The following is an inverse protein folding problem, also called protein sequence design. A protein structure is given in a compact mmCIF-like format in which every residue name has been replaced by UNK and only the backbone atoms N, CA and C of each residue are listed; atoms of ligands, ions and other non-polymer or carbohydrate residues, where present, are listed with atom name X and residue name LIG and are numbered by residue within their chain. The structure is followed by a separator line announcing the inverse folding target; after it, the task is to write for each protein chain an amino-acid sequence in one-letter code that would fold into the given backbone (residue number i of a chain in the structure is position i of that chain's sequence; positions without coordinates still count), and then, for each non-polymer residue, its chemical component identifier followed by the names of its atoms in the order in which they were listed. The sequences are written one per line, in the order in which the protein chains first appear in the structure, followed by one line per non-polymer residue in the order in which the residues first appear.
data_IF_270588868013
#
_entry.id   IF_270588868013
#
_cell.length_a   1.000
_cell.length_b   1.000
_cell.length_c   1.000
_cell.angle_alpha   90.00
_cell.angle_beta   90.00
_cell.angle_gamma   90.00
#
_symmetry.space_group_name_H-M   'P 1'
#
loop_
_entity.id
_entity.type
_entity.pdbx_description
1 polymer ?
#
# COMPACT_ATOMS: atom_id res chain seq x y z
N UNK A 1 -55.47 27.30 10.16
CA UNK A 1 -54.63 28.72 9.59
C UNK A 1 -53.56 28.71 10.04
N UNK A 2 -52.52 28.41 9.28
CA UNK A 2 -51.46 28.72 9.23
C UNK A 2 -50.34 30.34 8.98
N UNK A 3 -50.31 30.51 9.90
CA UNK A 3 -49.71 31.87 9.40
C UNK A 3 -48.42 32.12 8.53
N UNK A 4 -48.46 32.38 7.73
CA UNK A 4 -47.40 32.56 6.27
C UNK A 4 -46.71 33.82 6.41
N UNK A 5 -44.86 33.31 6.75
CA UNK A 5 -44.41 34.58 7.21
C UNK A 5 -43.35 34.97 5.81
N UNK A 6 -43.16 35.54 5.20
CA UNK A 6 -43.08 36.37 3.77
C UNK A 6 -41.39 36.04 3.40
N UNK A 7 -41.24 35.41 2.02
CA UNK A 7 -40.06 35.21 1.82
C UNK A 7 -39.30 36.33 1.44
N UNK A 8 -38.15 36.83 1.73
CA UNK A 8 -37.14 38.51 1.75
C UNK A 8 -36.39 38.02 0.48
N UNK A 9 -35.66 39.23 -0.27
CA UNK A 9 -35.68 39.12 -2.02
C UNK A 9 -33.90 37.87 -1.96
N UNK A 10 -34.18 37.21 -2.94
CA UNK A 10 -32.71 36.67 -3.54
C UNK A 10 -32.09 38.34 -3.81
N UNK A 11 -30.92 39.12 -3.27
CA UNK A 11 -30.19 39.60 -3.50
C UNK A 11 -28.85 39.13 -2.68
N UNK A 12 -28.04 38.80 -3.66
CA UNK A 12 -26.14 37.73 -3.47
C UNK A 12 -25.69 38.56 -2.74
N UNK A 13 -25.58 38.87 -1.84
CA UNK A 13 -25.02 39.81 -0.77
C UNK A 13 -23.09 38.73 -0.53
N UNK A 14 -22.44 39.92 -1.70
CA UNK A 14 -21.04 39.02 -1.73
C UNK A 14 -20.30 39.28 -0.27
N UNK A 15 -19.55 38.50 0.09
CA UNK A 15 -18.95 38.43 1.16
C UNK A 15 -17.48 38.98 1.16
N UNK A 16 -16.75 39.94 1.65
CA UNK A 16 -15.82 40.64 1.11
C UNK A 16 -14.63 39.86 1.04
N UNK A 17 -14.44 40.71 -0.14
CA UNK A 17 -12.77 40.76 -1.28
C UNK A 17 -11.28 40.13 -0.52
N UNK A 18 -11.10 39.09 -0.06
CA UNK A 18 -10.16 38.61 -0.16
C UNK A 18 -9.39 39.56 -1.21
N UNK A 19 -7.90 40.51 -1.00
CA UNK A 19 -7.53 41.50 -2.18
C UNK A 19 -6.23 40.49 -3.10
N UNK A 20 -6.24 39.24 -2.99
CA UNK A 20 -5.59 38.37 -3.89
C UNK A 20 -5.82 37.72 -4.70
N UNK A 21 -6.91 37.81 -5.31
CA UNK A 21 -7.25 37.15 -6.54
C UNK A 21 -7.93 38.50 -7.46
N UNK A 22 -7.50 38.87 -8.82
CA UNK A 22 -7.59 39.48 -9.89
C UNK A 22 -7.12 39.13 -10.92
N UNK A 23 -6.75 38.03 -11.73
CA UNK A 23 -6.34 37.98 -12.98
C UNK A 23 -7.30 36.56 -13.49
N UNK A 24 -8.35 36.81 -14.12
CA UNK A 24 -9.45 36.34 -15.20
C UNK A 24 -8.21 35.59 -16.03
N UNK A 25 -8.60 34.51 -16.71
CA UNK A 25 -8.68 33.50 -18.16
C UNK A 25 -7.28 34.06 -18.85
N UNK A 26 -6.28 33.21 -18.56
CA UNK A 26 -5.17 32.06 -19.70
C UNK A 26 -4.84 30.83 -19.09
N UNK A 27 -5.51 29.79 -19.55
CA UNK A 27 -4.62 28.45 -19.03
C UNK A 27 -3.35 28.07 -18.32
N UNK A 28 -3.25 27.35 -17.51
CA UNK A 28 -2.74 26.49 -16.77
C UNK A 28 -1.43 27.38 -16.16
N UNK A 29 -1.84 27.55 -14.97
CA UNK A 29 -1.03 27.82 -13.79
C UNK A 29 -2.02 27.92 -12.22
N UNK A 30 -1.96 26.76 -11.25
CA UNK A 30 -1.96 27.28 -9.92
C UNK A 30 -0.75 26.54 -9.17
N UNK A 31 -0.16 28.23 -8.58
CA UNK A 31 0.93 28.47 -8.00
C UNK A 31 0.15 29.04 -5.95
N UNK A 32 -0.13 27.62 -5.32
CA UNK A 32 0.16 28.22 -4.03
C UNK A 32 1.25 28.38 -3.33
N UNK A 33 1.64 29.60 -2.43
CA UNK A 33 2.55 30.21 -2.02
C UNK A 33 2.78 29.61 -0.33
N UNK A 34 2.57 28.31 0.25
CA UNK A 34 2.61 27.82 1.38
C UNK A 34 3.63 26.16 1.60
N UNK A 35 3.97 25.50 0.37
CA UNK A 35 3.89 24.54 0.89
C UNK A 35 5.29 23.63 -0.23
N UNK A 36 6.16 24.52 -0.71
CA UNK A 36 7.38 25.09 -1.33
C UNK A 36 7.33 23.59 -2.15
N UNK A 37 6.89 23.17 -2.94
CA UNK A 37 6.61 21.76 -3.70
C UNK A 37 6.65 22.33 -5.08
N UNK A 38 7.19 22.33 -6.32
CA UNK A 38 6.79 22.30 -7.35
C UNK A 38 6.74 21.04 -8.34
N UNK A 39 5.84 20.66 -9.30
CA UNK A 39 6.14 19.60 -10.56
C UNK A 39 5.43 20.76 -11.56
N UNK A 40 6.28 20.38 -12.66
CA UNK A 40 6.02 21.18 -14.25
C UNK A 40 6.81 20.61 -15.05
N UNK A 41 6.13 19.71 -16.13
CA UNK A 41 7.15 19.33 -17.30
C UNK A 41 6.95 20.37 -18.36
N UNK A 42 7.70 20.99 -19.04
CA UNK A 42 8.06 21.67 -20.44
C UNK A 42 9.67 21.10 -20.89
N UNK A 43 9.79 20.81 -21.94
CA UNK A 43 10.43 20.59 -23.29
C UNK A 43 11.96 21.10 -22.81
N UNK A 44 12.77 20.29 -22.85
CA UNK A 44 14.50 20.85 -23.49
C UNK A 44 15.64 21.08 -22.43
N UNK A 45 16.20 20.11 -21.72
CA UNK A 45 17.50 20.70 -20.96
C UNK A 45 17.77 20.46 -19.45
N UNK A 46 17.98 19.92 -18.70
CA UNK A 46 18.66 19.68 -17.56
C UNK A 46 19.89 21.27 -17.46
N UNK A 47 19.38 22.20 -16.03
CA UNK A 47 20.83 22.54 -15.91
C UNK A 47 20.74 22.45 -14.00
N UNK A 48 21.75 22.12 -13.69
CA UNK A 48 22.18 22.25 -12.05
C UNK A 48 22.61 23.87 -11.67
N UNK A 49 22.72 24.11 -10.52
CA UNK A 49 24.07 25.65 -9.86
C UNK A 49 23.32 24.80 -8.68
N UNK A 50 24.80 25.08 -8.25
CA UNK A 50 25.69 23.86 -7.84
C UNK A 50 25.37 24.62 -5.43
N UNK A 51 25.61 23.53 -4.74
CA UNK A 51 25.87 23.66 -3.32
C UNK A 51 27.02 24.37 -2.40
N UNK A 52 26.85 25.65 -1.81
CA UNK A 52 28.01 26.00 -1.54
C UNK A 52 27.22 25.70 0.38
N UNK A 53 27.96 24.88 0.79
CA UNK A 53 28.38 24.88 2.49
C UNK A 53 28.32 23.21 2.42
N UNK A 54 29.62 22.35 2.93
CA UNK A 54 29.66 21.58 3.56
C UNK A 54 31.51 21.41 3.84
N UNK A 55 32.07 20.70 4.57
CA UNK A 55 33.23 20.97 4.72
C UNK A 55 34.37 20.00 4.24
N UNK A 56 35.43 20.28 4.97
CA UNK A 56 36.84 20.34 4.03
C UNK A 56 37.52 18.80 4.10
N UNK A 57 36.94 17.76 4.64
CA UNK A 57 37.83 16.67 5.39
C UNK A 57 37.62 15.32 3.71
N UNK A 58 37.56 15.18 2.86
CA UNK A 58 37.39 14.62 1.91
C UNK A 58 38.40 14.91 0.21
N UNK A 59 39.63 15.55 0.76
CA UNK A 59 40.51 16.05 -0.53
C UNK A 59 41.80 14.83 -0.58
N UNK A 60 41.28 13.43 -1.00
CA UNK A 60 42.50 12.35 -1.05
C UNK A 60 41.74 11.46 -1.96
N UNK A 61 41.83 11.76 -3.00
CA UNK A 61 41.78 10.02 -4.47
C UNK A 61 42.25 10.58 -5.51
N UNK A 62 43.12 10.14 -5.65
CA UNK A 62 44.43 10.47 -7.60
C UNK A 62 43.74 10.52 -8.49
N UNK A 63 44.19 11.46 -9.21
CA UNK A 63 43.56 11.75 -11.01
C UNK A 63 44.10 10.23 -11.42
N UNK A 64 42.79 10.05 -12.20
CA UNK A 64 43.64 8.67 -13.66
C UNK A 64 44.35 9.40 -14.87
N UNK A 65 45.04 8.88 -15.67
CA UNK A 65 45.57 8.99 -16.57
C UNK A 65 44.95 9.33 -17.59
N UNK A 66 45.82 10.46 -18.86
CA UNK A 66 45.29 10.90 -20.36
C UNK A 66 44.77 9.72 -20.97
N UNK A 67 43.32 9.21 -21.29
CA UNK A 67 43.03 7.81 -22.89
C UNK A 67 41.84 8.31 -22.73
N UNK A 68 40.49 8.20 -21.17
CA UNK A 68 39.33 8.17 -21.71
C UNK A 68 38.47 9.23 -22.22
N UNK A 69 37.48 8.86 -23.79
CA UNK A 69 36.73 9.71 -24.15
C UNK A 69 35.81 10.25 -22.96
N UNK A 70 35.85 11.15 -23.14
CA UNK A 70 34.22 12.02 -22.24
C UNK A 70 32.61 11.69 -22.86
N UNK A 71 32.17 10.75 -21.91
CA UNK A 71 30.84 10.66 -22.60
C UNK A 71 29.84 11.39 -22.03
N UNK A 72 28.57 11.90 -23.06
CA UNK A 72 28.02 13.21 -22.30
C UNK A 72 26.45 12.67 -21.52
N UNK A 73 26.41 13.44 -20.72
CA UNK A 73 25.62 13.71 -19.52
C UNK A 73 24.33 12.69 -19.94
N UNK A 74 23.61 12.44 -21.41
CA UNK A 74 22.61 11.11 -21.49
C UNK A 74 23.27 9.33 -21.21
N UNK A 75 24.95 9.58 -20.79
CA UNK A 75 25.11 8.04 -20.54
C UNK A 75 25.05 7.89 -19.34
N UNK A 76 25.21 8.64 -18.49
CA UNK A 76 24.51 8.01 -16.62
C UNK A 76 23.49 8.02 -16.75
N UNK A 77 22.54 8.05 -17.31
CA UNK A 77 20.97 7.30 -16.92
C UNK A 77 20.53 6.10 -17.35
N UNK A 78 21.58 5.26 -17.92
CA UNK A 78 21.08 3.91 -18.04
C UNK A 78 22.32 2.75 -17.35
N UNK A 79 21.71 2.55 -16.29
CA UNK A 79 22.29 1.26 -15.66
C UNK A 79 21.01 0.14 -15.34
N UNK A 80 20.77 0.34 -16.52
CA UNK A 80 20.38 -1.69 -16.20
C UNK A 80 20.38 -1.98 -18.21
N UNK A 81 21.89 -2.74 -17.90
CA UNK A 81 23.08 -2.61 -18.90
C UNK A 81 22.62 -4.42 -19.43
N UNK A 82 22.14 -4.75 -18.89
CA UNK A 82 21.64 -6.36 -19.51
C UNK A 82 20.47 -6.41 -20.32
N UNK A 83 19.65 -6.30 -19.96
CA UNK A 83 18.46 -6.28 -20.51
C UNK A 83 18.23 -5.23 -21.99
N UNK A 84 18.40 -4.11 -21.98
CA UNK A 84 18.41 -3.07 -22.70
C UNK A 84 19.41 -3.12 -24.03
N UNK A 85 20.23 -3.64 -23.51
CA UNK A 85 21.30 -4.02 -24.58
C UNK A 85 21.02 -5.33 -25.25
N UNK A 86 20.17 -5.91 -24.48
CA UNK A 86 19.70 -7.88 -25.45
C UNK A 86 18.38 -7.20 -26.44
N UNK A 87 17.24 -6.44 -26.23
CA UNK A 87 16.87 -5.58 -26.89
C UNK A 87 16.83 -5.44 -28.01
N UNK A 88 18.05 -3.86 -27.72
CA UNK A 88 18.89 -3.47 -28.86
C UNK A 88 19.61 -4.55 -29.89
N UNK A 89 20.04 -5.48 -29.62
CA UNK A 89 20.80 -7.09 -30.58
C UNK A 89 19.44 -7.17 -31.36
N UNK A 90 18.40 -7.11 -30.85
CA UNK A 90 17.38 -8.01 -31.26
C UNK A 90 16.57 -6.91 -32.48
N UNK A 91 16.61 -5.67 -31.96
CA UNK A 91 15.60 -4.92 -33.01
C UNK A 91 16.74 -4.77 -34.56
N UNK A 92 17.98 -4.91 -33.90
CA UNK A 92 19.29 -4.51 -35.19
C UNK A 92 19.58 -5.78 -35.69
N UNK A 93 18.89 -7.10 -35.61
CA UNK A 93 19.25 -7.90 -36.64
C UNK A 93 20.31 -8.95 -36.50
N UNK A 94 20.93 -8.45 -35.02
CA UNK A 94 22.64 -9.02 -34.87
C UNK A 94 22.62 -10.53 -34.92
N UNK A 95 23.53 -11.33 -35.70
CA UNK A 95 23.67 -12.55 -35.86
C UNK A 95 24.95 -12.52 -34.46
N UNK A 96 24.59 -14.01 -33.79
CA UNK A 96 25.49 -14.27 -32.95
C UNK A 96 26.52 -14.77 -33.19
N UNK A 97 27.75 -14.72 -33.05
CA UNK A 97 28.88 -15.68 -33.53
C UNK A 97 29.79 -16.16 -32.41
N UNK A 98 29.14 -17.76 -31.96
CA UNK A 98 30.65 -18.00 -30.93
C UNK A 98 31.92 -17.92 -31.33
N UNK A 99 32.41 -17.16 -30.22
CA UNK A 99 33.94 -16.79 -30.14
C UNK A 99 34.91 -18.56 -29.71
N UNK A 100 35.00 -18.96 -30.60
CA UNK A 100 35.92 -19.73 -30.16
C UNK A 100 37.66 -19.03 -29.61
N UNK A 101 38.08 -19.61 -28.51
CA UNK A 101 39.89 -18.95 -28.53
C UNK A 101 39.81 -18.16 -26.67
N UNK A 102 39.02 -18.82 -26.00
CA UNK A 102 39.82 -18.28 -24.67
C UNK A 102 40.44 -19.33 -23.89
N UNK A 103 41.36 -19.87 -24.14
CA UNK A 103 41.98 -20.79 -22.78
C UNK A 103 42.47 -20.80 -21.65
N UNK A 104 42.27 -21.14 -20.94
CA UNK A 104 42.54 -21.13 -19.32
C UNK A 104 43.45 -21.34 -18.98
N UNK A 105 44.66 -20.53 -18.67
CA UNK A 105 45.56 -20.43 -18.26
C UNK A 105 46.41 -21.16 -16.37
N UNK A 106 46.13 -21.99 -16.56
CA UNK A 106 46.19 -23.46 -15.66
C UNK A 106 46.46 -24.53 -15.64
N UNK A 107 48.07 -24.56 -15.76
CA UNK A 107 49.12 -25.83 -15.72
C UNK A 107 48.76 -26.62 -15.18
N UNK A 108 48.63 -27.87 -15.38
CA UNK A 108 49.45 -29.11 -14.82
C UNK A 108 49.27 -30.39 -15.48
N UNK A 109 50.59 -31.18 -15.25
CA UNK A 109 50.93 -32.26 -16.25
C UNK A 109 50.28 -33.43 -16.48
N UNK A 110 50.37 -34.44 -17.40
CA UNK A 110 49.48 -35.34 -17.70
C UNK A 110 49.66 -36.79 -17.56
N UNK A 111 48.43 -37.25 -16.56
CA UNK A 111 48.47 -38.57 -16.23
C UNK A 111 47.26 -39.00 -15.87
N UNK A 112 46.89 -40.30 -16.44
CA UNK A 112 45.19 -40.66 -16.50
C UNK A 112 44.63 -40.31 -17.02
N UNK A 113 44.15 -41.40 -18.01
CA UNK A 113 42.68 -41.37 -18.59
C UNK A 113 41.43 -41.89 -17.69
N UNK A 114 40.64 -40.83 -17.34
CA UNK A 114 39.30 -41.66 -17.28
C UNK A 114 38.45 -41.60 -17.95
N UNK A 115 37.95 -42.24 -18.81
CA UNK A 115 36.41 -42.67 -19.48
C UNK A 115 35.45 -41.26 -19.85
N UNK A 116 35.71 -40.52 -20.81
CA UNK A 116 34.48 -39.52 -21.11
C UNK A 116 33.09 -39.84 -21.15
N UNK A 117 32.61 -39.70 -19.76
CA UNK A 117 31.67 -39.73 -19.89
C UNK A 117 30.85 -38.72 -21.09
N UNK A 118 29.92 -38.99 -22.18
CA UNK A 118 29.25 -38.04 -23.11
C UNK A 118 29.06 -37.27 -22.04
N UNK A 119 29.68 -35.70 -21.68
CA UNK A 119 28.87 -34.55 -21.72
C UNK A 119 27.19 -34.36 -22.51
N UNK A 120 26.26 -33.98 -21.47
CA UNK A 120 24.99 -33.89 -21.60
C UNK A 120 25.35 -32.44 -22.00
N UNK A 121 24.94 -32.08 -23.29
CA UNK A 121 24.90 -30.25 -23.88
C UNK A 121 25.50 -29.40 -22.95
N UNK A 122 26.01 -28.32 -23.58
CA UNK A 122 26.92 -27.34 -23.54
C UNK A 122 25.30 -26.57 -22.72
N UNK A 123 26.17 -25.72 -21.55
CA UNK A 123 25.11 -24.64 -20.86
C UNK A 123 24.12 -24.17 -22.11
N UNK A 124 24.67 -23.74 -23.36
CA UNK A 124 24.49 -22.59 -24.41
C UNK A 124 22.88 -23.26 -25.05
N UNK A 125 23.26 -24.44 -25.29
CA UNK A 125 22.12 -25.27 -25.79
C UNK A 125 20.91 -25.38 -25.18
N UNK A 126 20.85 -25.40 -23.99
CA UNK A 126 19.85 -25.27 -23.41
C UNK A 126 18.99 -24.31 -22.87
N UNK A 127 19.69 -23.54 -22.84
CA UNK A 127 18.60 -21.77 -22.93
C UNK A 127 18.01 -21.39 -24.54
N UNK A 128 18.81 -21.75 -25.47
CA UNK A 128 17.96 -22.26 -27.03
C UNK A 128 16.70 -22.90 -26.57
N UNK A 129 16.62 -24.53 -26.42
CA UNK A 129 15.14 -25.21 -26.45
C UNK A 129 14.19 -24.86 -25.69
N UNK A 130 14.67 -23.91 -24.44
CA UNK A 130 13.79 -23.64 -23.64
C UNK A 130 13.45 -21.71 -24.48
N UNK A 131 14.05 -21.31 -24.93
CA UNK A 131 13.56 -19.67 -25.61
C UNK A 131 11.91 -19.88 -26.48
N UNK A 132 11.26 -21.06 -26.56
CA UNK A 132 9.95 -21.56 -27.46
C UNK A 132 9.24 -21.72 -25.73
N UNK A 133 9.82 -21.57 -24.50
CA UNK A 133 8.65 -22.18 -23.36
C UNK A 133 8.73 -20.53 -22.26
N UNK A 134 9.35 -19.46 -23.16
CA UNK A 134 9.17 -18.42 -22.50
C UNK A 134 8.02 -17.39 -23.09
N UNK A 135 7.12 -17.03 -21.94
CA UNK A 135 5.78 -16.00 -22.94
C UNK A 135 6.73 -15.27 -23.72
N UNK A 136 5.71 -14.74 -24.62
CA UNK A 136 6.50 -13.66 -25.45
C UNK A 136 5.92 -12.08 -24.63
N UNK A 137 6.66 -11.35 -25.07
CA UNK A 137 6.57 -10.42 -24.31
C UNK A 137 5.59 -9.52 -25.29
N UNK A 138 5.55 -9.76 -26.12
CA UNK A 138 4.23 -9.18 -26.94
C UNK A 138 2.84 -10.04 -26.14
N UNK A 139 2.84 -10.92 -25.84
CA UNK A 139 1.93 -11.57 -25.40
C UNK A 139 1.58 -10.95 -24.23
N UNK A 140 2.98 -10.41 -23.20
CA UNK A 140 2.40 -10.15 -21.86
C UNK A 140 2.10 -8.45 -22.30
N UNK A 141 2.40 -7.58 -22.87
CA UNK A 141 1.58 -6.62 -23.20
C UNK A 141 0.57 -6.37 -23.94
N UNK A 142 -0.31 -7.58 -24.48
CA UNK A 142 -1.75 -7.78 -25.09
C UNK A 142 -3.13 -8.13 -23.80
N UNK A 143 -2.42 -8.52 -22.27
CA UNK A 143 -3.27 -8.30 -21.40
C UNK A 143 -3.35 -6.99 -20.77
N UNK A 144 -4.97 -7.45 -20.49
CA UNK A 144 -5.45 -6.54 -19.66
C UNK A 144 -5.13 -5.82 -18.47
N UNK A 145 -4.44 -4.54 -18.37
CA UNK A 145 -3.34 -4.32 -16.98
C UNK A 145 -4.23 -4.34 -15.67
N UNK A 146 -3.95 -5.73 -15.20
CA UNK A 146 -4.58 -5.20 -13.49
C UNK A 146 -4.14 -4.05 -12.69
N UNK A 147 -5.39 -3.67 -11.97
CA UNK A 147 -5.38 -2.68 -11.28
C UNK A 147 -4.03 -2.83 -10.25
N UNK A 148 -3.19 -1.88 -10.36
CA UNK A 148 -2.03 -1.88 -8.84
C UNK A 148 -2.53 -1.67 -7.24
N UNK A 149 -2.44 -2.83 -6.66
CA UNK A 149 -2.47 -2.37 -5.45
C UNK A 149 -1.82 -2.41 -4.16
N UNK A 150 -1.49 -1.47 -4.04
CA UNK A 150 -0.14 -1.44 -2.75
C UNK A 150 -0.47 -1.97 -1.58
N UNK A 151 0.76 -2.63 -1.16
CA UNK A 151 0.19 -3.32 0.10
C UNK A 151 1.63 -3.24 0.92
N UNK A 152 1.29 -2.53 2.15
CA UNK A 152 2.74 -2.02 3.09
C UNK A 152 3.31 -3.32 3.69
N UNK A 153 4.65 -3.54 3.69
CA UNK A 153 5.06 -4.59 4.57
C UNK A 153 4.88 -4.87 5.89
N UNK A 154 5.00 -5.66 6.66
CA UNK A 154 5.52 -5.78 8.42
C UNK A 154 6.81 -5.95 7.95
N UNK A 155 7.56 -6.00 8.98
CA UNK A 155 9.25 -6.52 8.93
C UNK A 155 9.14 -7.24 10.52
N UNK A 156 10.69 -8.41 10.32
CA UNK A 156 10.63 -8.64 11.64
C UNK A 156 12.50 -9.12 11.10
N UNK A 157 12.77 -9.18 12.65
CA UNK A 157 14.05 -9.02 12.43
C UNK A 157 14.95 -10.45 13.05
N UNK A 158 15.63 -10.64 11.35
CA UNK A 158 16.24 -12.29 11.40
C UNK A 158 17.46 -12.04 11.16
N UNK A 159 18.71 -12.81 12.13
CA UNK A 159 19.61 -12.57 12.39
C UNK A 159 20.44 -11.30 12.50
N UNK A 160 19.74 -10.53 12.99
CA UNK A 160 20.61 -8.76 13.37
C UNK A 160 19.92 -8.16 12.05
N UNK A 161 19.04 -8.74 10.92
CA UNK A 161 18.89 -8.04 9.24
C UNK A 161 16.99 -7.78 9.42
N UNK A 162 17.08 -6.22 9.31
CA UNK A 162 15.33 -6.88 9.26
C UNK A 162 14.92 -7.31 7.46
N UNK A 163 13.72 -7.92 7.86
CA UNK A 163 13.09 -8.85 6.56
C UNK A 163 11.79 -8.17 6.40
N UNK A 164 11.41 -7.52 4.87
CA UNK A 164 10.01 -7.34 5.09
C UNK A 164 9.36 -8.75 4.36
N UNK A 165 8.07 -8.45 4.95
CA UNK A 165 7.13 -9.70 4.88
C UNK A 165 5.58 -9.37 5.07
N UNK A 166 4.69 -9.92 3.98
CA UNK A 166 3.65 -9.80 3.68
C UNK A 166 2.69 -11.01 3.97
N UNK A 167 1.36 -10.85 4.38
CA UNK A 167 1.05 -12.34 4.75
C UNK A 167 0.50 -12.69 3.29
N UNK A 168 0.35 -13.89 2.73
CA UNK A 168 0.04 -14.14 2.00
C UNK A 168 -1.70 -14.29 1.26
N UNK A 169 -2.29 -14.43 1.92
CA UNK A 169 -3.69 -14.06 2.39
C UNK A 169 -4.39 -13.45 1.73
N UNK A 170 -3.81 -11.72 1.78
CA UNK A 170 -4.15 -10.71 1.37
C UNK A 170 -3.68 -10.78 -0.28
N UNK A 171 -2.07 -10.89 -0.97
CA UNK A 171 -1.83 -11.21 -1.88
C UNK A 171 -2.70 -12.03 -2.78
N UNK A 172 -3.10 -13.27 -2.57
CA UNK A 172 -4.03 -14.53 -2.70
C UNK A 172 -4.95 -13.84 -3.50
N UNK A 173 -5.97 -13.05 -2.20
CA UNK A 173 -7.30 -12.95 -2.22
C UNK A 173 -7.03 -11.68 -3.47
N UNK A 174 -6.22 -10.47 -3.41
CA UNK A 174 -5.92 -9.58 -4.52
C UNK A 174 -5.66 -10.40 -6.25
N UNK A 175 -4.78 -11.17 -5.89
CA UNK A 175 -4.56 -11.72 -7.15
C UNK A 175 -5.61 -12.81 -7.44
N UNK A 176 -6.81 -13.49 -6.70
CA UNK A 176 -7.82 -13.96 -6.88
C UNK A 176 -9.17 -13.21 -7.74
N UNK A 177 -9.03 -12.06 -7.29
CA UNK A 177 -9.91 -11.08 -7.63
C UNK A 177 -9.54 -9.78 -8.59
N UNK A 178 -8.02 -10.43 -9.94
CA UNK A 178 -8.03 -10.10 -10.84
C UNK A 178 -6.94 -8.32 -10.57
N UNK A 179 -6.00 -8.52 -9.39
CA UNK A 179 -5.36 -7.01 -9.39
C UNK A 179 -4.13 -7.44 -8.91
N UNK A 180 -3.15 -6.96 -9.30
CA UNK A 180 -1.49 -7.12 -8.85
C UNK A 180 -1.15 -6.45 -7.89
N UNK A 181 -0.84 -7.59 -6.78
CA UNK A 181 -0.41 -6.99 -5.33
C UNK A 181 0.90 -6.37 -5.99
N UNK A 182 1.43 -5.02 -4.92
CA UNK A 182 2.68 -4.32 -4.78
C UNK A 182 3.29 -4.31 -3.42
N UNK A 183 4.21 -5.13 -3.26
CA UNK A 183 4.50 -4.61 -1.64
C UNK A 183 5.83 -3.60 -1.88
N UNK A 184 5.45 -2.95 -0.49
CA UNK A 184 6.44 -1.80 -0.69
C UNK A 184 6.98 -1.57 0.57
N UNK A 185 8.72 -1.42 0.21
CA UNK A 185 9.61 -2.03 0.78
C UNK A 185 9.86 -0.88 1.92
N UNK A 186 10.35 -1.22 2.98
CA UNK A 186 9.82 -0.20 4.21
C UNK A 186 11.56 0.41 4.53
N UNK A 187 11.98 1.22 3.77
CA UNK A 187 13.19 1.50 3.74
C UNK A 187 13.16 3.49 3.87
N UNK A 188 13.92 3.75 4.70
CA UNK A 188 14.14 5.50 4.40
C UNK A 188 13.72 6.06 3.73
N UNK A 189 14.11 5.63 2.35
CA UNK A 189 13.61 6.27 1.33
C UNK A 189 12.49 6.12 0.39
N UNK A 190 11.85 5.07 0.72
CA UNK A 190 10.51 4.75 0.03
C UNK A 190 9.64 5.63 0.39
N UNK A 191 9.38 6.78 1.34
CA UNK A 191 8.37 7.55 1.58
C UNK A 191 8.64 8.28 0.65
N UNK A 192 9.91 8.95 0.32
CA UNK A 192 10.73 10.09 -0.42
C UNK A 192 10.28 9.40 -2.04
N UNK A 193 10.38 8.79 -2.07
CA UNK A 193 9.80 7.82 -3.48
C UNK A 193 8.50 7.37 -3.78
N UNK A 194 7.48 7.93 -2.76
CA UNK A 194 6.00 7.32 -3.30
C UNK A 194 5.83 8.20 -4.40
N UNK A 195 5.81 8.87 -5.14
CA UNK A 195 5.79 8.99 -6.58
C UNK A 195 6.15 7.80 -7.53
N UNK A 196 7.38 7.29 -7.37
CA UNK A 196 7.32 6.34 -8.01
C UNK A 196 6.40 4.89 -8.25
N UNK A 197 6.12 5.16 -6.86
CA UNK A 197 4.31 3.56 -6.63
C UNK A 197 3.48 4.07 -7.70
N UNK A 198 3.49 5.02 -8.06
CA UNK A 198 2.43 5.68 -8.59
C UNK A 198 2.30 5.28 -10.44
N UNK A 199 1.19 5.39 -10.97
CA UNK A 199 -0.16 5.32 -10.11
C UNK A 199 -0.66 4.08 -9.37
N UNK A 200 -1.40 4.16 -8.17
CA UNK A 200 -1.87 3.14 -7.25
C UNK A 200 -3.25 2.89 -7.62
N UNK A 201 -3.67 1.98 -8.13
CA UNK A 201 -5.29 1.71 -8.41
C UNK A 201 -6.03 1.49 -7.22
N UNK A 202 -5.36 1.20 -5.62
CA UNK A 202 -6.39 0.64 -4.65
C UNK A 202 -5.13 0.25 -3.40
N UNK A 203 -5.06 0.91 -2.58
CA UNK A 203 -4.31 0.59 -1.22
C UNK A 203 -4.65 -0.40 -0.31
N UNK A 204 -4.21 -1.26 0.29
CA UNK A 204 -4.62 -2.49 1.39
C UNK A 204 -3.79 -2.05 2.90
N UNK A 205 -4.57 -1.35 3.82
CA UNK A 205 -3.63 -1.12 5.00
C UNK A 205 -4.10 -2.33 5.97
N UNK A 206 -3.44 -3.34 6.58
CA UNK A 206 -3.66 -4.59 7.36
C UNK A 206 -3.59 -4.43 8.66
N UNK A 207 -2.98 -5.36 9.34
CA UNK A 207 -2.35 -5.02 10.71
C UNK A 207 -1.24 -4.59 10.95
N UNK A 208 -0.92 -4.47 12.28
CA UNK A 208 0.36 -4.18 12.73
C UNK A 208 0.57 -3.89 14.42
N UNK A 209 1.90 -3.89 14.82
CA UNK A 209 1.70 -2.71 16.46
C UNK A 209 0.94 -1.52 16.65
N UNK A 210 0.92 -0.94 17.65
CA UNK A 210 0.06 0.18 17.95
C UNK A 210 -0.01 1.81 17.46
N UNK A 211 -0.34 2.47 16.40
CA UNK A 211 0.14 3.50 15.93
C UNK A 211 1.36 4.37 17.39
N UNK A 212 1.90 5.10 16.57
CA UNK A 212 3.05 5.86 17.44
C UNK A 212 2.08 7.23 17.53
N UNK A 213 2.41 7.90 18.84
CA UNK A 213 2.41 9.03 19.40
C UNK A 213 2.35 9.91 18.48
N UNK A 214 4.01 10.17 18.18
CA UNK A 214 4.61 11.47 17.13
C UNK A 214 3.75 11.23 15.89
N UNK A 215 3.32 10.36 15.61
CA UNK A 215 2.39 10.07 13.64
C UNK A 215 1.30 10.88 13.80
N UNK A 216 0.72 10.24 14.92
CA UNK A 216 -0.15 10.52 15.37
C UNK A 216 -0.32 12.06 15.54
N UNK A 217 0.23 12.95 16.25
CA UNK A 217 0.50 13.89 16.64
C UNK A 217 0.90 14.54 15.38
N UNK A 218 1.83 14.25 14.64
CA UNK A 218 2.37 14.97 13.18
C UNK A 218 0.96 14.96 12.44
N UNK A 219 0.30 13.89 11.70
CA UNK A 219 -1.19 14.06 10.96
C UNK A 219 -2.34 14.61 11.74
N UNK A 220 -2.49 15.37 13.19
CA UNK A 220 -2.88 16.10 14.04
C UNK A 220 -4.52 15.03 14.41
N UNK A 221 -3.90 14.11 14.92
CA UNK A 221 -4.69 12.61 15.59
C UNK A 221 -4.74 13.10 16.66
N UNK A 222 -5.74 12.28 17.24
CA UNK A 222 -5.99 12.54 18.79
C UNK A 222 -5.10 11.19 19.37
N UNK A 223 -3.95 11.67 20.07
CA UNK A 223 -3.50 10.30 20.99
C UNK A 223 -4.40 9.28 21.83
N UNK A 224 -4.53 8.04 22.13
CA UNK A 224 -5.14 7.65 22.66
C UNK A 224 -4.62 7.40 24.17
N UNK A 225 -5.11 7.38 25.07
CA UNK A 225 -4.47 6.59 26.52
C UNK A 225 -3.69 4.97 26.39
N UNK A 226 -2.58 5.20 26.83
CA UNK A 226 -1.95 4.22 26.36
C UNK A 226 -2.02 3.17 27.35
N UNK A 227 -1.99 1.80 26.88
CA UNK A 227 -1.69 0.63 28.10
C UNK A 227 -0.07 1.09 28.58
N UNK A 228 0.37 0.72 29.90
CA UNK A 228 1.54 1.25 30.58
C UNK A 228 1.29 -0.13 31.79
N UNK A 229 2.66 0.06 32.57
CA UNK A 229 3.40 -1.12 33.73
C UNK A 229 3.29 -2.85 32.83
N UNK A 230 2.90 -3.64 33.75
CA UNK A 230 3.52 -4.71 33.48
C UNK A 230 1.93 -5.79 32.35
N UNK A 231 0.81 -4.64 32.14
CA UNK A 231 -0.07 -4.77 31.18
C UNK A 231 0.01 -4.92 29.92
N UNK A 232 1.35 -3.78 29.15
CA UNK A 232 1.68 -3.11 28.19
C UNK A 232 2.76 -4.73 28.23
N UNK A 233 3.39 -5.27 29.19
CA UNK A 233 4.48 -6.01 28.93
C UNK A 233 4.23 -7.22 28.28
N UNK A 234 2.61 -7.59 29.02
CA UNK A 234 2.45 -8.98 28.29
C UNK A 234 1.76 -8.98 26.85
N UNK A 235 1.72 -8.09 26.13
CA UNK A 235 1.39 -7.79 24.59
C UNK A 235 2.61 -6.53 24.27
N UNK A 236 3.47 -7.24 24.69
CA UNK A 236 5.06 -6.50 23.70
C UNK A 236 5.02 -6.29 22.37
N UNK A 237 4.55 -7.51 22.00
CA UNK A 237 4.68 -7.35 20.06
C UNK A 237 3.55 -6.93 19.72
N UNK A 238 2.09 -6.26 20.37
CA UNK A 238 1.29 -5.56 20.34
C UNK A 238 1.13 -3.90 20.44
N UNK A 239 1.66 -3.73 21.35
CA UNK A 239 2.18 -2.47 22.00
C UNK A 239 3.35 -1.36 21.83
N UNK A 240 4.13 -2.28 20.82
CA UNK A 240 5.38 -1.82 20.21
C UNK A 240 4.75 -0.89 19.44
N UNK A 241 5.66 0.37 18.92
CA UNK A 241 5.16 1.19 17.86
C UNK A 241 6.25 0.99 17.02
N UNK A 242 6.15 1.47 15.22
CA UNK A 242 6.95 1.33 14.26
C UNK A 242 6.29 2.84 13.71
N UNK A 243 7.32 3.86 14.21
CA UNK A 243 7.13 5.23 13.70
C UNK A 243 7.32 5.06 11.63
N UNK A 244 8.54 4.25 11.15
CA UNK A 244 8.88 4.28 9.88
C UNK A 244 7.96 3.67 9.30
N UNK A 245 6.59 2.35 9.70
CA UNK A 245 5.96 2.18 8.87
C UNK A 245 4.69 3.06 9.16
N UNK A 246 4.80 3.35 10.30
CA UNK A 246 3.07 4.78 10.37
C UNK A 246 3.92 5.77 9.25
N UNK A 247 4.94 6.80 9.58
CA UNK A 247 5.24 7.25 8.59
C UNK A 247 4.56 7.27 7.17
N UNK A 248 5.23 5.97 6.34
CA UNK A 248 4.93 5.81 5.49
C UNK A 248 3.09 5.21 4.91
N UNK A 249 2.69 4.57 5.59
CA UNK A 249 1.03 3.91 5.93
C UNK A 249 0.61 5.19 6.08
N UNK A 250 0.56 6.43 7.05
CA UNK A 250 0.05 8.19 6.46
C UNK A 250 0.39 8.69 5.27
N UNK A 251 1.39 9.01 5.18
CA UNK A 251 1.74 9.71 3.80
C UNK A 251 0.86 8.46 2.37
N UNK A 252 0.70 7.42 2.57
CA UNK A 252 -0.23 6.65 1.42
C UNK A 252 -1.38 7.06 1.71
N UNK A 253 -2.28 6.69 2.75
CA UNK A 253 -3.43 6.72 3.44
C UNK A 253 -4.10 8.01 2.86
N UNK A 254 -3.21 9.47 3.28
CA UNK A 254 -3.46 10.68 2.92
C UNK A 254 -3.49 10.91 1.58
N UNK A 255 -2.51 10.18 0.74
CA UNK A 255 -2.68 10.17 -0.88
C UNK A 255 -3.63 9.88 -1.26
N UNK A 256 -4.28 8.49 -1.05
CA UNK A 256 -5.06 7.56 -1.46
C UNK A 256 -6.87 8.35 -1.48
N UNK A 257 -6.66 8.82 -0.17
CA UNK A 257 -7.92 9.32 0.31
C UNK A 257 -8.02 10.87 -0.41
N UNK A 258 -6.96 11.53 -0.64
CA UNK A 258 -6.55 12.62 -2.02
C UNK A 258 -7.32 12.37 -3.34
N UNK A 259 -6.89 11.51 -3.84
CA UNK A 259 -6.77 11.20 -4.71
C UNK A 259 -7.85 10.59 -5.37
N UNK A 260 -9.09 9.84 -4.23
CA UNK A 260 -9.79 9.38 -4.21
C UNK A 260 -9.77 7.53 -4.40
N UNK A 261 -8.48 7.30 -4.21
CA UNK A 261 -8.00 6.06 -4.75
C UNK A 261 -9.08 5.23 -3.61
N UNK A 262 -9.53 3.85 -4.31
CA UNK A 262 -10.35 2.52 -3.46
C UNK A 262 -8.88 2.13 -2.27
N UNK A 263 -9.72 2.42 -1.23
CA UNK A 263 -9.06 1.92 0.05
C UNK A 263 -9.58 0.84 1.28
N UNK A 264 -9.09 -0.60 1.32
CA UNK A 264 -9.47 -1.42 2.21
C UNK A 264 -8.64 -1.96 3.36
N UNK A 265 -9.08 -1.29 4.48
CA UNK A 265 -7.97 -0.99 5.60
C UNK A 265 -8.97 -2.67 6.64
N UNK A 266 -7.60 -3.16 7.43
CA UNK A 266 -8.15 -4.23 8.95
C UNK A 266 -7.63 -3.57 9.74
N UNK A 267 -7.85 -4.03 11.08
CA UNK A 267 -7.56 -4.09 12.37
C UNK A 267 -7.16 -2.59 12.47
N UNK A 268 -5.61 -2.73 12.46
CA UNK A 268 -4.61 -1.59 12.70
C UNK A 268 -5.39 -0.54 11.77
N UNK A 269 -4.95 -1.25 10.36
CA UNK A 269 -5.29 0.15 9.17
C UNK A 269 -6.34 0.62 9.61
N UNK A 270 -7.74 -0.25 10.05
CA UNK A 270 -8.92 0.40 10.16
C UNK A 270 -9.00 1.56 10.95
N UNK A 271 -8.30 1.48 12.01
CA UNK A 271 -7.89 2.30 13.28
C UNK A 271 -6.89 3.70 12.75
N UNK A 272 -6.36 3.50 12.10
CA UNK A 272 -5.30 4.83 11.18
C UNK A 272 -6.36 5.24 10.29
N UNK A 273 -7.07 4.58 9.51
CA UNK A 273 -8.11 5.56 8.92
C UNK A 273 -8.96 5.80 9.53
N UNK A 274 -9.42 5.79 10.58
CA UNK A 274 -10.56 6.50 11.65
C UNK A 274 -9.91 7.91 12.25
N UNK A 275 -8.19 7.74 12.86
CA UNK A 275 -7.89 8.97 12.99
C UNK A 275 -8.04 9.85 11.72
N UNK A 276 -7.08 9.44 10.86
CA UNK A 276 -7.06 10.13 9.79
C UNK A 276 -8.01 11.35 9.50
N UNK A 277 -9.16 10.11 9.31
CA UNK A 277 -10.70 11.02 9.44
C UNK A 277 -11.21 11.82 10.49
N UNK A 278 -10.08 12.18 11.84
CA UNK A 278 -10.34 12.94 13.13
C UNK A 278 -11.21 12.18 13.77
N UNK A 279 -11.39 10.69 13.90
CA UNK A 279 -11.85 9.88 14.90
C UNK A 279 -10.88 9.48 15.90
N UNK A 280 -11.21 9.12 16.99
CA UNK A 280 -10.73 8.66 18.47
C UNK A 280 -10.72 7.17 18.60
N UNK A 281 -9.64 6.62 19.17
CA UNK A 281 -9.48 5.14 19.38
C UNK A 281 -9.29 5.01 21.41
N UNK A 282 -10.56 3.81 21.65
CA UNK A 282 -10.00 2.94 22.66
C UNK A 282 -8.63 2.82 22.79
N UNK A 283 -7.64 3.25 23.42
CA UNK A 283 -6.30 2.77 23.77
C UNK A 283 -5.86 1.66 24.23
N UNK A 284 -7.06 0.79 24.95
CA UNK A 284 -6.86 -0.68 25.50
C UNK A 284 -8.22 -0.83 25.90
N UNK A 285 -9.33 -2.06 25.26
CA UNK A 285 -10.34 -2.11 25.17
C UNK A 285 -10.70 -2.96 27.00
N UNK A 286 -9.45 -4.12 27.38
CA UNK A 286 -10.08 -4.37 28.44
C UNK A 286 -9.60 -3.39 29.61
N UNK A 287 -8.84 -2.34 29.60
CA UNK A 287 -8.43 -1.75 31.17
C UNK A 287 -9.63 -0.58 30.72
N UNK A 288 -10.03 -0.01 29.59
CA UNK A 288 -10.96 1.52 29.63
C UNK A 288 -11.99 1.38 29.41
N UNK A 289 -12.93 0.07 29.39
CA UNK A 289 -14.15 -0.52 29.27
C UNK A 289 -14.77 -1.55 29.84
N UNK A 290 -15.93 -1.63 30.06
CA UNK A 290 -16.46 -2.53 30.68
C UNK A 290 -16.53 -3.98 30.24
N UNK A 291 -15.97 -3.86 28.89
CA UNK A 291 -16.23 -4.98 27.88
C UNK A 291 -16.05 -6.34 28.77
N UNK A 292 -16.73 -7.52 28.50
CA UNK A 292 -16.36 -8.71 29.12
C UNK A 292 -15.97 -9.76 27.59
N UNK A 293 -15.75 -9.31 26.94
CA UNK A 293 -15.13 -9.82 25.33
C UNK A 293 -13.36 -9.73 25.60
N UNK A 294 -12.89 -10.86 25.23
CA UNK A 294 -11.49 -10.47 25.39
C UNK A 294 -11.38 -10.54 23.85
N UNK A 295 -11.45 -9.10 23.29
CA UNK A 295 -10.89 -9.08 21.92
C UNK A 295 -9.45 -9.20 21.52
N UNK A 296 -8.42 -9.53 22.70
CA UNK A 296 -7.33 -9.98 22.32
C UNK A 296 -6.71 -11.26 23.34
N UNK A 297 -6.47 -12.14 22.88
CA UNK A 297 -5.89 -13.22 23.58
C UNK A 297 -4.16 -13.61 23.68
N UNK A 298 -3.51 -14.16 24.58
CA UNK A 298 -2.16 -14.69 24.31
C UNK A 298 -2.27 -15.76 23.27
N UNK A 299 -1.35 -15.12 22.64
CA UNK A 299 -0.63 -16.27 21.37
C UNK A 299 -0.33 -17.34 21.52
N UNK A 300 -0.04 -17.67 22.91
CA UNK A 300 -0.19 -19.11 23.75
C UNK A 300 -1.06 -19.86 23.66
N UNK A 301 -2.49 -19.09 24.08
CA UNK A 301 -4.16 -19.52 24.34
C UNK A 301 -4.25 -21.10 23.12
N UNK A 302 -4.78 -22.13 23.11
CA UNK A 302 -4.33 -23.13 21.94
C UNK A 302 -5.79 -22.62 21.13
N UNK A 303 -6.91 -21.77 21.71
CA UNK A 303 -7.97 -21.13 21.14
C UNK A 303 -8.08 -19.87 20.21
N UNK A 304 -6.55 -19.41 20.35
CA UNK A 304 -5.72 -17.89 19.54
C UNK A 304 -6.58 -17.67 18.29
N UNK A 305 -6.24 -18.62 17.43
CA UNK A 305 -6.36 -18.56 15.77
C UNK A 305 -8.50 -18.89 15.93
N UNK A 306 -8.42 -19.98 16.51
CA UNK A 306 -10.59 -20.45 16.49
C UNK A 306 -11.06 -19.80 17.48
N UNK A 307 -10.99 -18.61 18.26
CA UNK A 307 -12.13 -17.73 18.82
C UNK A 307 -12.68 -16.75 17.99
N UNK A 308 -14.04 -16.99 18.18
CA UNK A 308 -14.65 -15.66 17.66
C UNK A 308 -15.62 -15.24 18.62
N UNK A 309 -15.89 -13.91 18.35
CA UNK A 309 -17.07 -12.93 19.19
C UNK A 309 -17.93 -12.96 18.31
N UNK A 310 -19.25 -12.80 18.70
CA UNK A 310 -20.53 -11.76 17.67
C UNK A 310 -20.49 -10.37 17.44
N UNK A 311 -21.19 -9.83 16.38
CA UNK A 311 -20.77 -8.44 15.91
C UNK A 311 -22.67 -9.29 15.45
N UNK A 312 -23.11 -7.31 15.56
CA UNK A 312 -24.44 -7.39 15.33
C UNK A 312 -24.19 -6.06 14.34
N UNK A 313 -24.43 -7.09 12.49
CA UNK A 313 -24.21 -6.15 11.22
C UNK A 313 -25.47 -5.16 11.50
N UNK A 314 -25.28 -4.35 10.85
CA UNK A 314 -26.66 -2.85 10.06
C UNK A 314 -26.90 -3.52 9.06
N UNK A 315 -27.82 -3.07 8.88
CA UNK A 315 -28.75 -3.41 7.43
C UNK A 315 -28.31 -2.58 6.71
N UNK A 316 -28.35 -2.46 5.20
CA UNK A 316 -28.45 -1.66 3.94
C UNK A 316 -27.25 -0.93 4.19
N UNK A 317 -25.60 -1.64 4.64
CA UNK A 317 -24.07 -1.64 4.74
C UNK A 317 -23.74 -2.63 3.67
N UNK A 318 -22.18 -2.14 3.43
CA UNK A 318 -21.78 -3.35 2.48
C UNK A 318 -21.52 -4.72 2.69
N UNK A 319 -20.88 -4.48 4.01
CA UNK A 319 -21.16 -5.32 4.95
C UNK A 319 -22.38 -6.91 5.61
N UNK A 320 -23.26 -6.20 5.38
CA UNK A 320 -24.35 -7.07 5.32
C UNK A 320 -24.90 -7.18 3.76
N UNK A 321 -24.43 -7.00 2.74
CA UNK A 321 -24.09 -7.65 1.36
C UNK A 321 -23.18 -8.30 0.94
N UNK A 322 -22.60 -8.32 1.40
CA UNK A 322 -20.97 -8.98 1.21
C UNK A 322 -21.59 -10.81 2.33
N UNK A 323 -21.86 -10.27 3.50
CA UNK A 323 -22.57 -11.58 4.57
C UNK A 323 -23.88 -12.07 4.73
N UNK A 324 -24.30 -11.44 3.27
CA UNK A 324 -26.07 -10.98 3.14
C UNK A 324 -26.51 -13.17 3.61
N UNK A 325 -25.64 -13.96 2.89
CA UNK A 325 -26.44 -15.83 2.71
C UNK A 325 -25.83 -16.10 4.07
N UNK A 326 -24.80 -15.81 4.93
CA UNK A 326 -24.56 -15.64 5.82
C UNK A 326 -24.90 -15.28 7.65
N UNK A 327 -25.67 -14.04 7.26
CA UNK A 327 -26.56 -13.56 8.32
C UNK A 327 -27.63 -14.32 8.63
N UNK A 328 -27.95 -14.71 10.34
CA UNK A 328 -28.93 -15.25 10.47
C UNK A 328 -30.71 -14.38 10.26
N UNK A 329 -31.34 -15.10 10.09
CA UNK A 329 -33.09 -15.09 9.75
C UNK A 329 -33.89 -13.80 10.30
N UNK A 330 -33.37 -13.85 11.98
CA UNK A 330 -33.94 -13.16 13.14
C UNK A 330 -33.38 -11.84 12.80
N UNK A 331 -33.94 -10.75 13.86
CA UNK A 331 -34.23 -9.26 13.75
C UNK A 331 -32.53 -8.79 13.78
N UNK A 332 -32.13 -9.59 14.68
CA UNK A 332 -30.50 -9.04 14.61
C UNK A 332 -29.43 -9.88 13.50
N UNK A 333 -28.79 -9.41 12.97
CA UNK A 333 -28.38 -9.80 11.56
C UNK A 333 -26.61 -10.12 12.08
N UNK A 334 -26.85 -10.95 13.14
CA UNK A 334 -25.25 -12.08 13.93
C UNK A 334 -24.38 -12.26 12.62
N UNK A 335 -23.42 -12.42 13.35
CA UNK A 335 -21.80 -13.06 12.86
C UNK A 335 -21.06 -12.95 13.54
N UNK A 336 -20.20 -14.53 13.78
CA UNK A 336 -19.08 -14.30 14.47
C UNK A 336 -17.52 -14.22 13.76
N UNK A 337 -16.83 -12.99 14.11
CA UNK A 337 -15.73 -12.68 13.59
C UNK A 337 -14.31 -13.20 15.02
N UNK A 338 -13.31 -13.55 14.14
CA UNK A 338 -11.79 -13.37 14.49
C UNK A 338 -11.32 -12.16 15.05
N UNK A 339 -11.15 -12.19 16.05
CA UNK A 339 -10.33 -10.52 16.81
C UNK A 339 -8.92 -11.18 17.33
N UNK A 340 -7.65 -9.97 17.41
CA UNK A 340 -6.56 -10.15 17.61
C UNK A 340 -6.44 -8.50 17.79
N UNK A 341 -6.92 -7.63 18.53
CA UNK A 341 -6.77 -6.04 18.73
C UNK A 341 -7.29 -5.62 19.76
N UNK A 342 -6.28 -5.15 20.52
CA UNK A 342 -6.83 -4.60 22.57
C UNK A 342 -7.00 -3.17 22.05
N UNK A 343 -6.51 -2.28 21.21
CA UNK A 343 -7.20 -1.00 20.47
C UNK A 343 -8.58 -0.75 19.58
N UNK A 344 -8.93 -0.21 19.86
CA UNK A 344 -10.37 0.01 18.38
C UNK A 344 -11.14 1.62 18.56
N UNK A 345 -11.69 1.77 17.06
CA UNK A 345 -12.37 3.32 17.68
C UNK A 345 -13.36 3.53 17.70
N UNK A 346 -13.21 4.00 18.86
CA UNK A 346 -14.03 4.98 19.69
C UNK A 346 -15.19 5.87 19.51
N UNK A 347 -15.04 6.73 18.69
CA UNK A 347 -15.66 7.69 18.08
C UNK A 347 -15.43 7.77 16.33
N UNK A 348 -16.22 7.43 15.54
CA UNK A 348 -15.88 7.60 13.82
C UNK A 348 -15.29 8.84 13.45
N UNK A 349 -14.35 9.00 12.68
CA UNK A 349 -13.87 10.35 12.26
C UNK A 349 -15.39 10.60 10.86
N UNK A 350 -14.77 11.78 10.49
CA UNK A 350 -15.34 12.66 9.74
C UNK A 350 -15.83 11.93 8.18
N UNK A 351 -17.42 11.93 8.12
CA UNK A 351 -18.00 10.77 6.95
C UNK A 351 -18.06 8.98 7.04
N UNK A 352 -17.32 8.97 8.38
CA UNK A 352 -17.29 7.34 8.34
C UNK A 352 -18.77 7.12 8.89
N UNK A 353 -19.34 5.99 8.79
CA UNK A 353 -20.55 5.31 9.10
C UNK A 353 -20.36 3.97 9.52
N UNK A 354 -20.88 3.41 10.85
CA UNK A 354 -20.36 2.29 11.05
C UNK A 354 -21.43 0.98 10.57
N UNK A 355 -20.53 0.24 9.98
CA UNK A 355 -21.07 -1.46 9.68
C UNK A 355 -21.80 -1.87 10.19
N UNK A 356 -21.00 -2.62 11.58
CA UNK A 356 -21.18 -3.20 12.71
C UNK A 356 -20.94 -3.12 14.42
N UNK A 357 -21.28 -3.30 15.36
CA UNK A 357 -20.26 -3.50 16.40
C UNK A 357 -20.90 -4.79 17.26
N UNK A 358 -19.37 -5.08 18.14
CA UNK A 358 -19.96 -6.00 19.23
C UNK A 358 -20.77 -5.56 20.32
N UNK A 359 -21.09 -6.84 21.09
CA UNK A 359 -22.07 -6.74 22.17
C UNK A 359 -21.81 -6.00 23.22
N UNK A 360 -20.52 -5.16 23.63
CA UNK A 360 -19.84 -4.16 24.18
C UNK A 360 -19.91 -2.77 23.44
N UNK A 361 -20.41 -2.59 22.44
CA UNK A 361 -20.19 -1.22 21.51
C UNK A 361 -19.24 -1.08 20.87
N UNK A 362 -18.18 -2.14 20.89
CA UNK A 362 -16.66 -1.46 20.43
C UNK A 362 -16.94 -1.30 19.00
N UNK A 363 -16.79 -0.72 17.67
CA UNK A 363 -17.05 -0.66 16.82
C UNK A 363 -15.94 -1.18 15.77
N UNK A 364 -16.92 -2.63 14.86
CA UNK A 364 -16.14 -3.88 14.18
C UNK A 364 -15.78 -3.84 12.92
N UNK A 365 -16.82 -2.61 12.47
CA UNK A 365 -16.16 -2.27 11.06
C UNK A 365 -17.19 -1.03 10.58
N UNK A 366 -16.82 -0.80 9.65
CA UNK A 366 -17.36 0.86 9.23
C UNK A 366 -16.70 1.45 7.49
N UNK A 367 -17.74 2.26 6.85
CA UNK A 367 -17.21 2.90 5.59
C UNK A 367 -17.25 4.35 5.39
N UNK A 368 -17.20 4.90 4.49
CA UNK A 368 -17.76 6.00 3.43
C UNK A 368 -18.79 6.05 2.91
N UNK A 369 -19.87 6.34 3.22
CA UNK A 369 -21.70 5.95 2.94
C UNK A 369 -21.03 6.55 0.97
N UNK A 370 -20.03 7.36 0.49
CA UNK A 370 -19.86 7.44 -1.14
C UNK A 370 -19.62 5.99 -2.00
N UNK A 371 -19.71 5.03 -1.16
CA UNK A 371 -19.33 3.69 -0.91
C UNK A 371 -19.94 3.10 -2.42
N UNK A 372 -19.65 3.21 -3.76
CA UNK A 372 -19.80 2.73 -5.16
C UNK A 372 -18.88 1.75 -5.81
N UNK A 373 -18.73 0.65 -5.32
CA UNK A 373 -17.39 0.27 -6.10
C UNK A 373 -17.84 0.09 -8.03
N UNK A 374 -18.65 0.27 -8.54
CA UNK A 374 -18.98 0.58 -9.97
C UNK A 374 -18.29 1.64 -10.59
N UNK A 375 -18.48 2.87 -9.51
CA UNK A 375 -17.67 4.04 -9.48
C UNK A 375 -16.44 4.62 -8.72
N UNK A 376 -15.61 3.46 -8.83
CA UNK A 376 -14.44 3.62 -8.23
C UNK A 376 -14.54 3.97 -6.86
N UNK A 377 -16.01 3.68 -5.80
CA UNK A 377 -16.12 4.93 -4.56
C UNK A 377 -15.58 3.61 -3.86
N UNK A 378 -14.88 3.40 -2.65
CA UNK A 378 -14.25 2.38 -2.01
C UNK A 378 -13.46 3.12 -0.73
N UNK A 379 -14.54 3.14 0.82
CA UNK A 379 -13.08 3.42 1.81
C UNK A 379 -13.81 3.17 2.53
N UNK A 380 -13.13 1.40 3.42
CA UNK A 380 -13.81 0.51 4.15
C UNK A 380 -12.89 -0.06 5.11
N UNK A 381 -12.84 0.04 6.70
CA UNK A 381 -12.41 -0.14 7.51
C UNK A 381 -12.95 -1.41 8.28
N UNK A 382 -12.32 -2.24 8.72
CA UNK A 382 -12.58 -3.87 9.05
C UNK A 382 -11.94 -4.01 10.30
N UNK A 383 -11.99 -4.66 11.71
CA UNK A 383 -11.60 -4.33 12.64
C UNK A 383 -10.94 -5.72 12.88
N UNK A 384 -11.82 -6.96 12.44
CA UNK A 384 -11.47 -7.97 12.16
C UNK A 384 -10.83 -8.19 10.97
N UNK A 385 -10.56 -10.08 10.82
CA UNK A 385 -9.74 -10.35 9.85
C UNK A 385 -10.53 -11.61 8.75
N UNK A 386 -11.19 -10.99 8.22
CA UNK A 386 -12.25 -12.24 7.08
C UNK A 386 -11.02 -12.74 6.34
N UNK A 387 -9.74 -12.55 5.80
CA UNK A 387 -8.76 -13.17 4.89
C UNK A 387 -8.35 -14.68 5.70
N UNK A 388 -8.42 -14.28 7.53
CA UNK A 388 -8.09 -15.52 8.00
C UNK A 388 -9.45 -16.46 8.35
N UNK A 389 -10.44 -15.98 7.90
CA UNK A 389 -11.90 -17.00 7.75
C UNK A 389 -12.66 -17.19 6.52
N UNK A 390 -11.67 -17.17 5.67
CA UNK A 390 -12.04 -17.44 4.27
C UNK A 390 -12.54 -19.21 4.47
N UNK A 391 -12.53 -19.21 5.45
CA UNK A 391 -13.51 -21.12 5.23
C UNK A 391 -14.49 -20.88 6.25
N UNK A 392 -14.86 -20.03 7.38
CA UNK A 392 -15.99 -19.99 7.99
C UNK A 392 -17.00 -19.41 7.04
N UNK A 393 -17.14 -18.07 6.60
CA UNK A 393 -17.87 -17.54 5.33
C UNK A 393 -17.75 -17.40 4.18
N UNK A 394 -18.63 -17.55 2.95
CA UNK A 394 -18.64 -16.92 1.68
C UNK A 394 -18.02 -15.39 1.57
N UNK A 395 -18.93 -14.81 2.49
CA UNK A 395 -19.15 -13.09 2.73
C UNK A 395 -17.23 -12.72 2.92
N UNK A 396 -16.54 -13.26 3.32
CA UNK A 396 -14.98 -13.13 3.48
C UNK A 396 -14.12 -12.86 2.51
N UNK A 397 -14.01 -13.52 1.21
CA UNK A 397 -13.79 -13.15 -0.24
C UNK A 397 -14.51 -11.79 -0.52
N UNK A 398 -16.01 -11.62 -0.50
CA UNK A 398 -16.60 -10.98 -1.35
C UNK A 398 -16.21 -9.22 -1.03
N UNK A 399 -15.42 -8.99 0.10
CA UNK A 399 -15.01 -7.55 0.28
C UNK A 399 -13.92 -6.97 -0.42
N UNK A 400 -13.38 -8.06 -0.86
CA UNK A 400 -12.04 -8.43 -1.33
C UNK A 400 -12.77 -8.16 -3.43
N UNK A 401 -13.12 -8.94 -3.45
CA UNK A 401 -14.02 -8.84 -4.85
C UNK A 401 -14.83 -7.23 -5.36
N UNK A 402 -14.81 -6.91 -4.01
CA UNK A 402 -15.88 -5.34 -4.30
C UNK A 402 -14.97 -4.17 -4.23
N UNK A 403 -13.73 -4.78 -3.29
CA UNK A 403 -12.62 -3.54 -3.39
C UNK A 403 -11.85 -3.43 -5.19
N UNK A 404 -12.15 -4.69 -5.47
CA UNK A 404 -11.10 -4.72 -6.85
C UNK A 404 -12.16 -4.07 -7.80
N UNK A 405 -13.15 -4.72 -7.57
CA UNK A 405 -14.02 -4.04 -8.76
C UNK A 405 -14.68 -2.73 -8.67
N UNK A 406 -14.47 -1.40 -7.34
CA UNK A 406 -13.74 -0.80 -7.19
C UNK A 406 -12.14 -0.16 -7.96
N UNK A 407 -11.14 -0.91 -7.24
CA UNK A 407 -9.97 -0.93 -8.38
C UNK A 407 -10.24 -0.83 -9.64
N UNK A 408 -10.87 -1.11 -9.76
CA UNK A 408 -10.89 -1.69 -11.72
C UNK A 408 -11.83 -0.18 -11.79
N UNK A 409 -13.06 -0.04 -11.98
CA UNK A 409 -13.02 1.11 -12.18
C UNK A 409 -12.60 2.48 -12.11
N UNK A 410 -12.21 2.64 -10.92
CA UNK A 410 -11.27 3.89 -10.65
C UNK A 410 -10.05 3.95 -11.46
N UNK A 411 -9.37 2.45 -12.03
CA UNK A 411 -8.54 2.62 -13.03
C UNK A 411 -9.12 3.05 -14.50
N UNK A 412 -9.98 2.40 -15.03
CA UNK A 412 -10.56 3.10 -15.75
C UNK A 412 -10.78 4.28 -16.43
N UNK A 413 -11.36 4.89 -15.42
CA UNK A 413 -11.84 6.89 -14.99
C UNK A 413 -10.22 7.19 -15.21
N UNK A 414 -9.32 6.88 -14.03
CA UNK A 414 -8.11 7.67 -14.72
C UNK A 414 -7.11 7.25 -16.26
N UNK A 415 -7.21 6.14 -17.04
CA UNK A 415 -6.98 5.59 -18.06
C UNK A 415 -7.64 6.68 -19.09
N UNK A 416 -8.87 7.12 -18.93
CA UNK A 416 -9.83 7.76 -19.77
C UNK A 416 -9.03 8.99 -19.56
N UNK A 417 -8.77 10.18 -18.25
CA UNK A 417 -8.31 11.48 -18.59
C UNK A 417 -7.24 11.16 -18.65
N UNK A 418 -5.97 10.37 -18.49
CA UNK A 418 -4.65 10.55 -18.76
C UNK A 418 -4.42 10.55 -20.28
#
# INVERSE_FOLDING_TARGET
MVPTVPEPPFEAAMAPSCTACKADTLANSRFCHMCGVAVGMAHGGYSIVEPSILPADLQAVKKPSPGMRRNSAADLRRNNSSYLLLMRLEEAGAEWRDVEGLSDPGGRTPDSTPKARPMTMSPTKRWETDRDRFVKISEIHAAPAFPRILCVSRRYLRKNKYVDITGEYHLELIQKFGGAPIILPRTMQTVQQLCEYLPMDGLVIAEGQDLSDDILQKYGCQVPERLTGEAAKKFASDTETDVSKDELEFALMRFALAAGVPVLTFCRGSQMLNCMRGGTLVGDIESQTDSCIKHLRDSSDPEYDSFRHPITVKTKTPLAEWFGDSLGNGEAKMLMVNSYHHQASKELGWSLVPMAHSPDGIIEAFYDPRYDPKAGQFVVGLQFHPERMLGDYPGCARCYESFLEACRAYKAFQDVCA
#
